data_IF_972333289835
#
_entry.id   IF_972333289835
#
_cell.length_a   1.000
_cell.length_b   1.000
_cell.length_c   1.000
_cell.angle_alpha   90.00
_cell.angle_beta   90.00
_cell.angle_gamma   90.00
#
_symmetry.space_group_name_H-M   'P 1'
#
loop_
_entity.id
_entity.type
_entity.pdbx_description
1 polymer ?
#
# COMPACT_ATOMS: atom_id res chain seq x y z
N UNK A 1 7.20 29.54 -28.00
CA UNK A 1 7.52 28.15 -28.05
C UNK A 1 8.63 28.21 -27.21
N UNK A 2 8.25 27.43 -25.51
CA UNK A 2 8.96 27.40 -24.89
C UNK A 2 10.29 26.42 -24.37
N UNK A 3 11.41 27.06 -24.84
CA UNK A 3 12.58 25.82 -25.55
C UNK A 3 13.48 25.24 -23.89
N UNK A 4 12.73 24.23 -23.37
CA UNK A 4 13.60 23.54 -22.48
C UNK A 4 14.14 22.92 -22.93
N UNK A 5 14.99 23.06 -23.13
CA UNK A 5 16.42 22.28 -23.41
C UNK A 5 16.41 21.09 -22.51
N UNK A 6 16.44 19.77 -23.10
CA UNK A 6 16.78 18.49 -21.80
C UNK A 6 18.52 19.32 -21.60
N UNK A 7 18.75 19.63 -20.08
CA UNK A 7 20.03 19.85 -19.65
C UNK A 7 20.34 17.94 -19.68
N UNK A 8 19.47 16.95 -19.73
CA UNK A 8 20.51 15.78 -19.63
C UNK A 8 20.35 15.32 -20.72
N UNK A 9 21.61 14.78 -21.35
CA UNK A 9 21.40 13.48 -22.06
C UNK A 9 21.60 12.64 -21.13
N UNK A 10 21.80 10.98 -22.40
CA UNK A 10 21.99 9.84 -21.91
C UNK A 10 22.54 9.69 -21.03
N UNK A 11 22.50 8.36 -19.83
CA UNK A 11 23.64 7.80 -19.25
C UNK A 11 24.66 7.41 -20.15
N UNK A 12 25.80 7.41 -19.74
CA UNK A 12 27.07 6.71 -20.16
C UNK A 12 26.50 4.91 -20.03
N UNK A 13 26.85 4.16 -20.83
CA UNK A 13 27.59 2.88 -20.35
C UNK A 13 27.55 2.10 -18.76
N UNK A 14 27.29 1.44 -18.14
CA UNK A 14 27.11 0.77 -17.17
C UNK A 14 27.13 2.04 -15.95
N UNK A 15 26.30 3.36 -16.11
CA UNK A 15 25.51 3.32 -15.05
C UNK A 15 24.85 2.85 -13.93
N UNK A 16 24.97 3.02 -12.74
CA UNK A 16 24.00 2.03 -12.14
C UNK A 16 22.81 2.86 -12.20
N UNK A 17 21.60 2.15 -12.18
CA UNK A 17 20.37 2.37 -11.98
C UNK A 17 19.96 3.51 -10.38
N UNK A 18 19.73 4.64 -10.94
CA UNK A 18 19.39 6.23 -9.93
C UNK A 18 18.29 6.02 -9.12
N UNK A 19 17.31 4.60 -10.05
CA UNK A 19 16.07 4.68 -8.99
C UNK A 19 15.79 3.68 -7.57
N UNK A 20 17.27 3.59 -6.89
CA UNK A 20 17.27 3.13 -6.08
C UNK A 20 16.89 3.94 -4.44
N UNK A 21 15.47 3.67 -4.31
CA UNK A 21 15.14 4.28 -2.92
C UNK A 21 16.01 4.04 -1.54
N UNK A 22 15.65 5.18 -0.67
CA UNK A 22 15.92 4.69 0.54
C UNK A 22 15.34 4.28 1.33
N UNK A 23 15.51 3.56 2.74
CA UNK A 23 14.37 2.96 2.84
C UNK A 23 13.41 3.69 3.75
N UNK A 24 12.03 3.23 3.73
CA UNK A 24 10.72 4.30 4.11
C UNK A 24 10.14 3.93 4.67
N UNK A 25 9.84 4.23 5.95
CA UNK A 25 9.09 3.95 7.59
C UNK A 25 7.90 4.11 6.71
N UNK A 26 6.68 3.34 6.96
CA UNK A 26 5.35 3.50 6.39
C UNK A 26 4.60 3.80 7.40
N UNK A 27 3.83 5.15 7.50
CA UNK A 27 2.76 5.25 8.69
C UNK A 27 1.28 4.93 8.13
N UNK A 28 0.99 5.30 8.83
CA UNK A 28 -0.33 5.37 8.79
C UNK A 28 -1.50 6.16 8.14
N UNK A 29 -1.91 5.98 7.33
CA UNK A 29 -2.88 7.40 6.32
C UNK A 29 -1.85 7.44 5.42
N UNK A 30 -0.57 7.39 5.22
CA UNK A 30 -0.23 7.14 3.99
C UNK A 30 -0.10 6.72 2.30
N UNK A 31 -0.81 7.44 1.52
CA UNK A 31 -1.18 6.59 0.43
C UNK A 31 -0.11 5.36 -0.16
N UNK A 32 0.83 6.22 -0.28
CA UNK A 32 1.89 5.42 -0.73
C UNK A 32 2.34 3.99 -0.04
N UNK A 33 2.05 3.64 1.61
CA UNK A 33 2.14 2.66 2.02
C UNK A 33 0.86 1.96 2.18
N UNK A 34 -0.47 2.68 1.71
CA UNK A 34 -1.87 2.24 1.64
C UNK A 34 -1.74 1.47 0.73
N UNK A 35 -1.06 1.74 -0.47
CA UNK A 35 -1.03 1.01 -1.91
C UNK A 35 -0.57 -0.41 -2.12
N UNK A 36 0.71 -0.25 -1.15
CA UNK A 36 1.75 -1.49 -1.25
C UNK A 36 0.77 -2.48 -0.12
N UNK A 37 0.20 -2.21 0.95
CA UNK A 37 -0.57 -2.98 1.69
C UNK A 37 -1.87 -3.70 1.03
N UNK A 38 -2.57 -2.92 0.33
CA UNK A 38 -3.88 -3.70 -0.50
C UNK A 38 -3.60 -4.17 -1.87
N UNK A 39 -2.54 -3.93 -2.61
CA UNK A 39 -1.86 -4.67 -3.62
C UNK A 39 -1.12 -6.28 -3.06
N UNK A 40 -0.66 -5.51 -1.78
CA UNK A 40 0.09 -7.50 -1.55
C UNK A 40 -1.22 -8.00 -0.61
N UNK A 41 -2.10 -7.43 -0.05
CA UNK A 41 -3.15 -8.02 0.38
C UNK A 41 -4.38 -8.49 -0.98
N UNK A 42 -3.84 -8.28 -2.07
CA UNK A 42 -4.98 -8.73 -3.35
C UNK A 42 -4.26 -10.46 -3.93
N UNK A 43 -2.84 -10.40 -3.42
CA UNK A 43 -2.24 -11.46 -3.75
C UNK A 43 -2.24 -12.42 -2.58
N UNK A 44 -2.63 -12.48 -1.51
CA UNK A 44 -3.02 -13.15 -0.19
C UNK A 44 -3.68 -14.58 -0.80
N UNK A 45 -3.42 -15.61 -0.24
CA UNK A 45 -4.29 -16.71 -0.39
C UNK A 45 -5.92 -16.46 0.32
N UNK A 46 -6.83 -16.64 -0.55
CA UNK A 46 -8.24 -16.46 0.05
C UNK A 46 -8.77 -17.75 1.02
N UNK A 47 -9.54 -17.55 1.50
CA UNK A 47 -9.93 -18.17 2.40
C UNK A 47 -9.35 -19.39 3.68
N UNK A 48 -8.55 -18.39 3.69
CA UNK A 48 -7.03 -19.11 4.89
C UNK A 48 -7.02 -17.94 6.07
N UNK A 49 -7.27 -18.55 7.07
CA UNK A 49 -6.44 -17.79 7.95
C UNK A 49 -5.30 -17.38 8.38
N UNK A 50 -4.64 -16.26 8.08
CA UNK A 50 -3.32 -15.75 8.11
C UNK A 50 -2.96 -15.08 9.55
N UNK A 51 -1.82 -15.28 9.92
CA UNK A 51 -1.03 -14.39 10.90
C UNK A 51 -0.69 -13.34 10.40
N UNK A 52 -1.04 -12.50 11.26
CA UNK A 52 -0.82 -11.43 11.00
C UNK A 52 0.45 -10.82 10.68
N UNK A 53 1.25 -10.99 12.08
CA UNK A 53 2.66 -10.95 11.99
C UNK A 53 3.22 -11.69 10.74
N UNK A 54 2.87 -12.32 10.00
CA UNK A 54 3.98 -13.60 8.87
C UNK A 54 2.96 -13.09 7.43
N UNK A 55 2.00 -12.43 8.16
CA UNK A 55 1.60 -11.25 6.27
C UNK A 55 2.72 -9.46 6.35
N UNK A 56 2.77 -9.40 7.69
CA UNK A 56 3.69 -8.53 7.81
C UNK A 56 5.70 -8.61 7.64
N UNK A 57 5.84 -10.06 7.69
CA UNK A 57 7.11 -10.40 7.14
C UNK A 57 7.06 -10.68 5.89
N UNK A 58 5.89 -10.89 5.42
CA UNK A 58 5.73 -11.37 3.51
C UNK A 58 6.02 -9.87 2.66
N UNK A 59 5.12 -9.13 3.57
CA UNK A 59 4.90 -7.28 3.06
C UNK A 59 6.08 -7.15 2.81
N UNK A 60 7.22 -7.21 4.00
CA UNK A 60 8.76 -6.14 4.23
C UNK A 60 9.45 -6.98 3.25
N UNK A 61 9.39 -8.09 3.15
CA UNK A 61 10.50 -9.35 2.18
C UNK A 61 9.58 -8.82 0.71
N UNK A 62 8.55 -8.48 0.52
CA UNK A 62 7.79 -7.97 -0.83
C UNK A 62 8.84 -6.86 -1.48
N UNK A 63 8.54 -5.63 -0.48
CA UNK A 63 8.92 -4.08 -0.41
C UNK A 63 10.03 -3.66 0.47
N UNK A 64 11.20 -4.57 -0.42
CA UNK A 64 12.64 -3.67 0.48
C UNK A 64 12.81 -2.86 0.50
N UNK A 65 12.50 -1.41 0.01
CA UNK A 65 12.74 0.22 0.59
C UNK A 65 11.57 0.36 1.57
N UNK A 66 11.21 -0.25 1.64
CA UNK A 66 9.55 -0.30 2.79
C UNK A 66 10.06 -1.14 4.18
N UNK A 67 9.55 -0.55 5.34
CA UNK A 67 9.68 -1.10 6.42
C UNK A 67 8.13 -0.91 7.27
N UNK A 68 7.02 -1.85 7.27
CA UNK A 68 6.07 -1.80 7.85
C UNK A 68 5.86 -2.25 9.30
N UNK A 69 5.36 -1.86 10.11
CA UNK A 69 5.20 -2.29 11.55
C UNK A 69 3.94 -3.05 11.49
N UNK A 70 3.75 -3.80 12.15
CA UNK A 70 2.44 -4.84 12.24
C UNK A 70 0.77 -3.43 12.74
N UNK A 71 1.33 -2.57 13.33
CA UNK A 71 0.56 -1.77 13.68
C UNK A 71 0.10 -0.59 12.38
N UNK A 72 0.74 -0.70 11.47
CA UNK A 72 0.57 0.43 10.42
C UNK A 72 0.02 -0.58 9.79
N UNK A 73 0.03 -2.17 9.16
CA UNK A 73 -0.66 -3.09 8.43
C UNK A 73 -1.78 -2.95 8.94
N UNK A 74 -2.44 -3.42 10.24
CA UNK A 74 -3.57 -3.66 11.10
C UNK A 74 -4.28 -2.50 10.65
N UNK A 75 -3.76 -1.12 10.92
CA UNK A 75 -4.82 -0.03 10.97
C UNK A 75 -5.14 0.07 9.30
N UNK A 76 -4.42 -0.44 8.48
CA UNK A 76 -4.66 -0.16 6.77
C UNK A 76 -5.82 -1.66 6.40
N UNK A 77 -5.77 -2.54 7.33
CA UNK A 77 -6.82 -3.72 7.25
C UNK A 77 -8.25 -3.17 7.64
N UNK A 78 -8.12 -2.58 8.91
CA UNK A 78 -9.44 -1.98 9.43
C UNK A 78 -9.66 -1.14 8.69
N UNK A 79 -9.11 -0.35 8.36
CA UNK A 79 -9.53 1.08 7.34
C UNK A 79 -10.07 0.04 5.97
N UNK A 80 -9.80 -0.95 5.36
CA UNK A 80 -10.06 -1.96 4.62
C UNK A 80 -11.37 -2.75 4.46
N UNK A 81 -11.24 -2.94 6.31
CA UNK A 81 -12.56 -3.90 6.75
C UNK A 81 -13.63 -2.63 6.09
N UNK A 82 -13.35 -1.54 6.77
CA UNK A 82 -14.78 -0.16 7.12
C UNK A 82 -15.12 0.04 5.63
N UNK A 83 -14.21 0.17 4.57
CA UNK A 83 -14.64 0.91 2.89
C UNK A 83 -15.32 -0.53 2.61
N UNK A 84 -15.40 -1.84 2.90
CA UNK A 84 -15.97 -3.22 2.71
C UNK A 84 -17.29 -3.05 3.36
N UNK A 85 -17.60 -2.94 4.54
CA UNK A 85 -18.54 -2.99 5.26
C UNK A 85 -19.91 -1.58 4.54
N UNK A 86 -19.10 -1.02 3.84
CA UNK A 86 -19.84 0.32 3.12
C UNK A 86 -20.74 -0.09 1.72
N UNK A 87 -19.96 -0.49 0.90
CA UNK A 87 -20.19 -1.10 -0.31
C UNK A 87 -20.92 -2.34 -0.16
N UNK A 88 -20.86 -3.58 0.90
CA UNK A 88 -20.97 -4.81 0.58
C UNK A 88 -21.96 -5.09 2.08
N UNK A 89 -23.13 -5.79 1.63
CA UNK A 89 -23.30 -6.58 2.82
C UNK A 89 -23.41 -7.63 2.55
N UNK A 90 -23.54 -9.31 3.66
CA UNK A 90 -23.58 -10.55 3.71
C UNK A 90 -22.48 -11.56 4.00
N UNK A 91 -22.18 -12.47 3.89
CA UNK A 91 -21.48 -12.90 4.37
C UNK A 91 -20.27 -12.78 3.56
N UNK A 92 -19.59 -12.33 2.66
CA UNK A 92 -18.57 -12.08 2.30
C UNK A 92 -18.06 -10.95 2.88
N UNK A 93 -16.61 -11.21 3.74
CA UNK A 93 -15.66 -10.32 4.41
C UNK A 93 -14.42 -10.18 4.00
N UNK A 94 -14.03 -9.31 4.91
CA UNK A 94 -12.43 -9.45 5.46
C UNK A 94 -12.75 -9.26 7.08
N UNK A 95 -12.03 -10.44 7.80
CA UNK A 95 -12.33 -10.50 9.22
C UNK A 95 -10.90 -10.28 9.53
N UNK A 96 -10.91 -9.78 10.61
CA UNK A 96 -10.08 -9.35 11.35
C UNK A 96 -9.97 -10.08 13.21
N UNK A 97 -9.12 -10.60 13.62
CA UNK A 97 -9.59 -11.36 15.17
C UNK A 97 -8.40 -11.16 15.37
N UNK A 98 -8.56 -12.13 16.62
CA UNK A 98 -7.13 -12.15 17.74
C UNK A 98 -7.56 -14.61 17.98
N UNK A 99 -5.85 -14.28 18.37
CA UNK A 99 -5.70 -16.08 18.71
C UNK A 99 -4.87 -15.48 19.94
N UNK A 100 -3.90 -16.32 20.49
CA UNK A 100 -2.93 -16.76 21.32
C UNK A 100 -1.70 -15.88 20.65
N UNK A 101 -1.44 -16.27 19.49
CA UNK A 101 -0.01 -15.40 18.89
C UNK A 101 -0.64 -14.44 18.09
N UNK A 102 -1.76 -13.50 18.62
CA UNK A 102 -1.76 -12.23 17.99
C UNK A 102 -2.48 -11.97 16.82
N UNK A 103 -2.80 -10.67 16.24
CA UNK A 103 -3.80 -10.44 15.09
C UNK A 103 -3.80 -11.67 13.69
N UNK A 104 -4.90 -11.94 13.84
CA UNK A 104 -5.14 -12.58 12.48
C UNK A 104 -6.31 -12.22 11.53
N UNK A 105 -5.79 -12.84 9.91
CA UNK A 105 -6.45 -12.00 8.98
C UNK A 105 -7.22 -13.03 8.15
N UNK A 106 -7.83 -13.04 7.90
CA UNK A 106 -8.59 -13.66 6.52
C UNK A 106 -9.92 -12.64 5.57
N UNK A 107 -8.90 -13.18 4.48
CA UNK A 107 -10.07 -12.67 3.04
C UNK A 107 -11.04 -13.42 2.39
N UNK A 108 -12.20 -13.38 2.42
CA UNK A 108 -13.37 -14.46 1.82
C UNK A 108 -13.01 -14.26 0.25
N UNK A 109 -12.97 -15.40 -0.53
CA UNK A 109 -12.83 -15.98 -2.21
C UNK A 109 -13.93 -15.75 -2.44
N UNK A 110 -13.60 -14.40 -3.03
CA UNK A 110 -15.05 -13.85 -4.29
C UNK A 110 -14.73 -12.68 -5.01
N UNK A 111 -15.66 -12.78 -5.99
CA UNK A 111 -15.55 -11.92 -7.23
C UNK A 111 -15.56 -10.35 -7.08
N UNK A 112 -16.66 -10.41 -5.65
CA UNK A 112 -16.81 -8.85 -5.03
C UNK A 112 -15.23 -8.34 -4.44
N UNK A 113 -15.45 -9.24 -3.57
CA UNK A 113 -13.54 -8.98 -2.85
C UNK A 113 -13.25 -8.64 -3.61
N UNK A 114 -12.42 -9.61 -5.28
CA UNK A 114 -11.10 -9.25 -6.41
C UNK A 114 -11.52 -8.08 -6.66
N UNK A 115 -12.85 -7.41 -6.73
CA UNK A 115 -13.54 -6.36 -7.47
C UNK A 115 -12.70 -5.20 -6.71
N UNK A 116 -13.33 -5.26 -5.50
CA UNK A 116 -13.36 -4.36 -4.47
C UNK A 116 -12.11 -3.94 -4.20
N UNK A 117 -10.84 -4.95 -3.79
CA UNK A 117 -9.63 -4.62 -3.73
C UNK A 117 -8.49 -3.98 -4.91
N UNK A 118 -9.20 -4.50 -6.82
CA UNK A 118 -8.60 -3.55 -7.10
C UNK A 118 -8.88 -2.15 -7.51
N UNK A 119 -10.38 -1.80 -7.17
CA UNK A 119 -10.64 -0.74 -7.08
C UNK A 119 -10.43 0.48 -5.98
N UNK A 120 -10.12 -0.29 -4.67
CA UNK A 120 -9.31 0.52 -3.58
C UNK A 120 -7.80 0.53 -4.47
N UNK A 121 -7.17 -0.56 -4.40
CA UNK A 121 -5.82 -0.11 -5.19
C UNK A 121 -6.15 1.11 -6.54
N UNK A 122 -6.75 1.53 -7.17
CA UNK A 122 -6.57 2.47 -7.74
C UNK A 122 -7.23 3.68 -7.53
N UNK A 123 -8.21 3.78 -6.35
CA UNK A 123 -8.28 4.71 -6.07
C UNK A 123 -6.86 5.27 -4.76
N UNK A 124 -6.10 4.35 -4.56
CA UNK A 124 -5.60 4.54 -3.80
C UNK A 124 -3.75 4.99 -4.44
N UNK A 125 -3.83 4.63 -5.51
CA UNK A 125 -2.73 4.68 -6.56
C UNK A 125 -3.22 6.46 -7.27
N UNK A 126 -4.11 7.07 -7.54
CA UNK A 126 -4.84 8.01 -7.63
C UNK A 126 -4.25 9.32 -6.51
N UNK A 127 -4.66 9.14 -5.03
CA UNK A 127 -4.04 9.58 -3.93
C UNK A 127 -2.70 9.80 -4.04
N UNK A 128 -2.11 8.56 -4.45
CA UNK A 128 -0.09 8.76 -4.65
C UNK A 128 -0.01 9.92 -5.54
N UNK A 129 -0.88 10.18 -6.59
CA UNK A 129 -0.23 10.59 -7.71
C UNK A 129 -0.62 12.03 -7.55
N UNK A 130 -1.81 12.41 -6.76
CA UNK A 130 -2.29 13.82 -6.22
C UNK A 130 -0.91 14.39 -5.00
N UNK A 131 -0.45 13.30 -4.24
CA UNK A 131 0.50 13.73 -3.45
C UNK A 131 1.69 14.41 -3.93
N UNK A 132 2.03 13.38 -4.98
CA UNK A 132 3.45 13.65 -5.69
C UNK A 132 2.90 14.90 -6.29
N UNK A 133 1.77 14.83 -7.26
CA UNK A 133 1.47 16.89 -7.85
C UNK A 133 2.11 17.86 -6.55
N UNK A 134 1.27 17.27 -5.39
CA UNK A 134 1.46 18.67 -4.13
C UNK A 134 3.03 18.79 -3.79
N UNK A 135 3.95 17.70 -3.95
CA UNK A 135 4.84 18.17 -3.48
C UNK A 135 5.46 18.53 -4.69
N UNK A 136 5.71 17.92 -5.84
CA UNK A 136 6.47 18.87 -7.07
C UNK A 136 5.62 20.44 -6.62
N UNK A 137 4.70 20.70 -6.34
CA UNK A 137 4.01 22.06 -6.41
C UNK A 137 4.86 22.80 -5.38
N UNK A 138 5.22 22.56 -4.21
CA UNK A 138 6.16 22.92 -3.20
C UNK A 138 4.97 23.43 -2.37
N UNK A 139 3.83 22.74 -2.19
CA UNK A 139 2.60 22.84 -1.30
C UNK A 139 3.01 21.72 -0.38
N UNK A 140 3.70 20.43 -0.90
CA UNK A 140 4.32 19.37 0.31
C UNK A 140 4.67 19.24 1.10
N UNK A 141 5.74 21.01 1.05
CA UNK A 141 6.48 20.50 2.60
C UNK A 141 5.61 20.75 3.24
N UNK A 142 4.58 20.10 4.54
CA UNK A 142 4.40 20.45 5.62
C UNK A 142 5.23 20.93 6.62
N UNK A 143 5.70 22.02 7.66
CA UNK A 143 6.69 22.03 8.25
C UNK A 143 6.53 21.02 9.83
N UNK A 144 6.61 20.14 9.65
CA UNK A 144 6.44 19.45 11.36
C UNK A 144 7.77 18.46 11.44
N UNK A 145 8.71 19.61 12.16
CA UNK A 145 9.92 18.63 12.63
C UNK A 145 9.41 17.68 13.75
#
# INVERSE_FOLDING_TARGET
MSTSQLLAGDAPDGMPDPLLAPPQIARSGDPFAALRVVHFLSRLRRNETHQLRDVVSALNATYLDWYFSEKVVLAEVVQLQANWAISFHGDDRIVLDRNERGHTLLLTDSTKMSSFLVNEGRRLADACVEELRRFTLGDGVSPDN
#
